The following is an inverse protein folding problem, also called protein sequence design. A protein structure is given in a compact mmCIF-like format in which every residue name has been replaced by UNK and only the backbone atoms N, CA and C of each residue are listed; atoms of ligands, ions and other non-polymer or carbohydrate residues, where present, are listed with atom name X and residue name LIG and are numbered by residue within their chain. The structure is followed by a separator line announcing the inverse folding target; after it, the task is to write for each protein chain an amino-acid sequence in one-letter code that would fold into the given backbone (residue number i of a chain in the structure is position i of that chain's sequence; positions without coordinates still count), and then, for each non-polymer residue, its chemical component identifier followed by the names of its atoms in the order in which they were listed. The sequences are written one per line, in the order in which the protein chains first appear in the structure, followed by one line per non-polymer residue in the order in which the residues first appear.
data_IF_259370498294
#
_entry.id   IF_259370498294
#
_cell.length_a   1.000
_cell.length_b   1.000
_cell.length_c   1.000
_cell.angle_alpha   90.00
_cell.angle_beta   90.00
_cell.angle_gamma   90.00
#
_symmetry.space_group_name_H-M   'P 1'
#
loop_
_entity.id
_entity.type
_entity.pdbx_description
1 polymer ?
#
# COMPACT_ATOMS: atom_id res chain seq x y z
N UNK A 1 22.11 -15.51 14.77
CA UNK A 1 21.08 -15.22 15.84
C UNK A 1 19.88 -16.27 15.94
N UNK A 2 19.20 -16.26 17.24
CA UNK A 2 17.82 -16.77 17.65
C UNK A 2 17.12 -15.63 17.20
N UNK A 3 15.80 -15.97 16.42
CA UNK A 3 15.01 -15.04 15.58
C UNK A 3 14.25 -14.63 16.40
N UNK A 4 13.95 -12.99 16.89
CA UNK A 4 12.91 -12.60 17.59
C UNK A 4 11.19 -12.50 17.00
N UNK A 5 11.61 -13.09 16.15
CA UNK A 5 9.63 -13.74 15.70
C UNK A 5 9.54 -14.97 15.95
N UNK A 6 8.21 -15.88 16.03
CA UNK A 6 7.98 -17.11 15.84
C UNK A 6 7.94 -17.42 14.69
N UNK A 7 8.51 -18.64 14.55
CA UNK A 7 8.24 -19.51 12.90
C UNK A 7 6.90 -19.49 12.58
N UNK A 8 5.89 -19.40 13.02
CA UNK A 8 4.71 -19.44 12.57
C UNK A 8 4.62 -18.29 12.16
N UNK A 9 4.81 -17.29 12.75
CA UNK A 9 4.07 -15.70 12.19
C UNK A 9 5.02 -15.79 10.67
N UNK A 10 6.32 -15.93 10.06
CA UNK A 10 7.53 -16.50 9.41
C UNK A 10 6.51 -17.05 8.14
N UNK A 11 5.67 -18.54 8.40
CA UNK A 11 5.07 -19.28 7.64
C UNK A 11 3.96 -18.46 7.26
N UNK A 12 3.38 -17.57 7.78
CA UNK A 12 1.75 -16.84 7.35
C UNK A 12 2.26 -15.65 6.85
N UNK A 13 3.64 -15.12 6.45
CA UNK A 13 4.27 -14.17 5.67
C UNK A 13 4.49 -14.36 4.48
N UNK A 14 5.43 -15.71 4.69
CA UNK A 14 5.74 -16.44 3.32
C UNK A 14 4.19 -16.67 2.50
N UNK A 15 3.31 -17.36 3.35
CA UNK A 15 2.48 -17.88 2.40
C UNK A 15 0.91 -16.77 2.44
N UNK A 16 1.55 -15.92 2.56
CA UNK A 16 0.66 -14.51 1.83
C UNK A 16 -1.07 -15.13 3.06
N UNK A 17 -0.68 -15.35 4.14
CA UNK A 17 -2.14 -15.51 5.04
C UNK A 17 -1.86 -14.44 6.26
N UNK A 18 -0.65 -13.76 6.46
CA UNK A 18 -1.22 -12.84 7.63
C UNK A 18 -1.64 -11.48 7.23
N UNK A 19 -2.78 -11.39 8.36
CA UNK A 19 -3.87 -10.34 8.33
C UNK A 19 -3.05 -9.15 8.45
N UNK A 20 -2.09 -8.40 9.45
CA UNK A 20 -1.03 -7.77 10.20
C UNK A 20 0.03 -7.91 9.77
N UNK A 21 0.79 -8.03 8.34
CA UNK A 21 1.67 -8.13 8.06
C UNK A 21 3.11 -6.63 8.98
N UNK A 22 2.27 -5.68 9.21
CA UNK A 22 3.08 -4.26 10.47
C UNK A 22 3.74 -5.10 12.08
N UNK A 23 2.88 -6.22 12.07
CA UNK A 23 3.33 -6.84 13.21
C UNK A 23 4.63 -7.33 13.26
N UNK A 24 5.09 -8.19 12.03
CA UNK A 24 6.05 -9.27 11.55
C UNK A 24 7.35 -8.02 10.72
N UNK A 25 6.69 -7.56 9.30
CA UNK A 25 7.89 -6.67 9.03
C UNK A 25 7.93 -5.26 9.52
N UNK A 26 9.04 -5.01 8.65
CA UNK A 26 9.51 -3.49 9.44
C UNK A 26 10.23 -3.22 10.63
N UNK A 27 10.26 -2.25 11.13
CA UNK A 27 10.57 -1.74 12.38
C UNK A 27 10.29 -2.17 13.61
N UNK A 28 11.11 -2.90 14.76
CA UNK A 28 10.14 -3.09 15.78
C UNK A 28 11.40 -2.90 17.17
N UNK A 29 10.93 -2.42 18.08
CA UNK A 29 11.51 -2.30 19.17
C UNK A 29 11.49 -3.77 20.25
N UNK A 30 12.90 -4.43 20.32
CA UNK A 30 12.56 -5.58 21.07
C UNK A 30 13.83 -5.66 22.23
N UNK A 31 13.46 -6.38 23.28
CA UNK A 31 14.39 -6.48 24.34
C UNK A 31 15.43 -7.45 24.20
N UNK A 32 16.14 -7.14 23.96
CA UNK A 32 17.88 -8.48 24.25
C UNK A 32 18.93 -7.90 25.27
N UNK A 33 19.17 -8.87 26.07
CA UNK A 33 20.10 -8.46 27.31
C UNK A 33 19.88 -7.46 27.62
N UNK A 34 18.86 -6.80 28.54
CA UNK A 34 18.19 -6.06 29.13
C UNK A 34 18.88 -4.52 28.40
N UNK A 35 19.00 -4.57 27.30
CA UNK A 35 19.01 -3.36 26.40
C UNK A 35 17.40 -3.44 25.20
N UNK A 36 17.34 -2.19 24.85
CA UNK A 36 16.30 -1.89 23.87
C UNK A 36 17.08 -1.68 22.27
N UNK A 37 16.59 -2.67 21.56
CA UNK A 37 17.41 -2.65 20.15
C UNK A 37 16.26 -2.74 19.47
N UNK A 38 16.44 -2.34 18.03
CA UNK A 38 15.82 -2.86 17.30
C UNK A 38 15.98 -3.60 15.81
N UNK A 39 14.88 -4.61 15.84
CA UNK A 39 14.64 -5.73 14.60
C UNK A 39 14.23 -5.40 13.80
N UNK A 40 14.62 -4.87 12.38
CA UNK A 40 14.33 -4.84 11.13
C UNK A 40 13.97 -6.24 10.59
N UNK A 41 12.80 -6.42 9.80
CA UNK A 41 12.64 -7.99 9.11
C UNK A 41 12.08 -7.15 8.25
N UNK A 42 12.71 -8.09 7.03
CA UNK A 42 12.06 -8.20 5.55
C UNK A 42 11.78 -9.50 5.03
N UNK A 43 10.72 -9.47 4.32
CA UNK A 43 10.68 -11.02 3.85
C UNK A 43 10.60 -10.04 1.69
N UNK A 44 11.54 -10.76 1.23
CA UNK A 44 11.89 -10.93 -0.47
C UNK A 44 12.60 -11.71 -0.97
N UNK A 45 11.01 -11.97 -1.47
CA UNK A 45 10.42 -13.61 -1.77
C UNK A 45 11.47 -14.11 -3.22
N UNK A 46 12.87 -13.14 -3.66
CA UNK A 46 13.71 -13.71 -4.96
C UNK A 46 15.21 -12.66 -4.30
N UNK A 47 15.15 -12.23 -3.24
CA UNK A 47 16.32 -11.92 -2.08
C UNK A 47 17.38 -13.34 -1.91
N UNK A 48 18.69 -13.25 -2.53
CA UNK A 48 19.74 -13.63 -2.04
C UNK A 48 20.71 -13.18 -0.88
N UNK A 49 20.53 -11.66 -0.63
CA UNK A 49 20.94 -11.36 0.43
C UNK A 49 20.15 -9.91 0.16
N UNK A 50 20.35 -9.49 2.11
CA UNK A 50 19.65 -7.92 2.55
C UNK A 50 20.24 -7.39 3.54
N UNK A 51 20.44 -5.87 3.40
CA UNK A 51 21.17 -5.28 4.21
C UNK A 51 20.13 -4.29 4.80
N UNK A 52 20.38 -3.60 5.53
CA UNK A 52 19.83 -2.12 6.35
C UNK A 52 20.50 -0.77 6.43
N UNK A 53 19.97 0.17 5.49
CA UNK A 53 21.41 1.59 5.39
C UNK A 53 20.90 2.06 6.27
N UNK A 54 21.55 2.56 6.84
CA UNK A 54 21.25 3.90 7.57
C UNK A 54 21.88 5.10 6.42
N UNK A 55 20.87 5.99 5.52
CA UNK A 55 22.07 6.91 4.54
C UNK A 55 22.39 7.79 5.24
N UNK A 56 22.21 8.41 6.40
CA UNK A 56 22.85 9.47 7.54
C UNK A 56 23.80 9.37 7.70
N UNK A 57 23.62 8.15 8.47
CA UNK A 57 25.16 7.79 9.25
C UNK A 57 26.08 6.98 8.28
N UNK A 58 25.56 6.71 7.25
CA UNK A 58 26.45 5.83 5.81
C UNK A 58 26.59 4.57 6.58
N UNK A 59 25.98 4.11 7.14
CA UNK A 59 26.57 2.21 7.65
C UNK A 59 25.24 1.63 7.08
N UNK A 60 25.90 0.42 6.72
CA UNK A 60 25.33 -1.03 6.10
C UNK A 60 25.06 -1.92 7.22
N UNK A 61 24.06 -2.95 7.53
CA UNK A 61 23.72 -3.76 8.27
C UNK A 61 23.43 -4.79 7.54
N UNK A 62 24.12 -6.41 7.85
CA UNK A 62 23.86 -7.43 7.21
C UNK A 62 22.32 -8.04 7.69
N UNK A 63 21.33 -8.30 6.51
CA UNK A 63 20.67 -9.28 7.15
C UNK A 63 20.80 -10.81 7.44
N UNK A 64 20.43 -11.29 8.11
CA UNK A 64 20.24 -12.82 8.75
C UNK A 64 18.91 -13.80 7.95
N UNK A 65 18.75 -14.76 7.07
CA UNK A 65 18.14 -15.24 6.78
C UNK A 65 17.65 -16.42 8.15
N UNK A 66 16.29 -16.63 8.45
CA UNK A 66 16.37 -17.92 9.02
C UNK A 66 15.09 -17.92 9.36
N UNK A 67 14.67 -19.42 9.58
CA UNK A 67 13.58 -20.28 9.48
C UNK A 67 13.38 -20.58 7.60
N UNK A 68 13.11 -19.20 7.01
CA UNK A 68 13.27 -18.92 5.48
C UNK A 68 14.20 -18.58 5.03
N UNK A 69 14.54 -18.85 3.65
CA UNK A 69 14.97 -18.14 3.04
C UNK A 69 15.22 -16.56 2.33
N UNK A 70 14.42 -16.33 2.46
CA UNK A 70 13.80 -14.92 1.94
C UNK A 70 13.14 -13.98 3.29
N UNK A 71 13.43 -14.48 4.24
CA UNK A 71 13.05 -13.59 5.30
C UNK A 71 14.24 -13.30 6.11
N UNK A 72 14.47 -12.22 6.29
CA UNK A 72 15.59 -11.36 6.52
C UNK A 72 15.16 -10.94 7.82
N UNK A 73 16.60 -10.84 8.75
CA UNK A 73 16.02 -9.84 9.72
C UNK A 73 17.58 -9.10 10.50
N UNK A 74 17.67 -8.14 10.68
CA UNK A 74 18.69 -7.34 11.04
C UNK A 74 18.55 -6.68 12.48
N UNK A 75 18.89 -7.00 13.38
CA UNK A 75 19.40 -6.48 14.76
C UNK A 75 20.04 -5.23 15.20
N UNK A 76 19.78 -3.75 14.92
CA UNK A 76 20.67 -2.98 15.24
C UNK A 76 20.33 -2.06 16.87
N UNK A 77 21.23 -2.00 16.97
CA UNK A 77 22.17 -1.43 18.30
C UNK A 77 22.01 0.70 18.82
N UNK A 78 20.70 1.09 17.91
CA UNK A 78 20.97 2.45 17.43
C UNK A 78 19.23 3.02 18.32
N UNK A 79 19.78 4.67 18.98
CA UNK A 79 18.58 5.14 19.49
C UNK A 79 17.67 5.91 18.80
N UNK A 80 17.35 5.89 17.15
CA UNK A 80 16.92 6.36 16.85
C UNK A 80 17.42 5.34 15.43
N UNK A 81 16.14 5.13 14.51
CA UNK A 81 15.58 4.12 13.36
C UNK A 81 15.25 4.98 11.95
N UNK A 82 14.95 6.52 11.95
CA UNK A 82 14.49 7.07 11.09
C UNK A 82 14.87 6.88 9.92
N UNK A 83 13.76 6.90 8.68
CA UNK A 83 14.66 6.79 7.37
C UNK A 83 15.39 5.83 6.44
N UNK A 84 15.73 4.48 7.34
CA UNK A 84 16.39 3.83 6.85
C UNK A 84 16.00 2.67 5.45
N UNK A 85 16.99 2.68 4.56
CA UNK A 85 16.53 1.80 3.30
C UNK A 85 16.85 0.48 3.70
N UNK A 86 16.01 -0.58 2.51
CA UNK A 86 16.41 -1.69 2.42
C UNK A 86 17.23 -2.10 1.36
N UNK A 87 18.28 -2.38 1.21
CA UNK A 87 19.10 -2.78 -0.01
C UNK A 87 19.12 -4.29 0.16
N UNK A 88 19.15 -4.45 -1.27
CA UNK A 88 19.00 -6.41 -1.36
C UNK A 88 19.47 -6.86 -2.99
N UNK A 89 20.04 -7.71 -3.12
CA UNK A 89 20.43 -8.57 -3.95
C UNK A 89 19.47 -9.75 -4.72
N UNK A 90 18.88 -9.20 -5.84
CA UNK A 90 18.19 -10.46 -6.71
C UNK A 90 18.94 -10.89 -8.02
N UNK A 91 19.88 -11.63 -8.54
CA UNK A 91 20.57 -12.41 -8.83
C UNK A 91 21.59 -11.21 -8.98
N UNK A 92 22.35 -11.07 -10.24
CA UNK A 92 23.28 -9.80 -10.20
C UNK A 92 22.97 -8.27 -10.13
N UNK A 93 21.91 -8.06 -9.40
CA UNK A 93 21.73 -6.67 -9.34
C UNK A 93 21.01 -6.73 -7.84
N UNK A 94 21.41 -5.22 -7.38
CA UNK A 94 21.05 -4.53 -6.25
C UNK A 94 20.04 -3.75 -6.43
N UNK A 95 19.28 -3.72 -5.05
CA UNK A 95 18.39 -2.51 -5.20
C UNK A 95 18.13 -1.92 -3.73
N UNK A 96 17.72 -0.55 -4.24
CA UNK A 96 17.81 0.28 -2.78
C UNK A 96 16.13 0.68 -3.16
N UNK A 97 15.81 0.11 -1.65
CA UNK A 97 14.14 0.96 -1.64
C UNK A 97 14.02 1.42 -0.16
N UNK A 98 13.03 1.95 -0.10
CA UNK A 98 12.29 2.43 1.29
C UNK A 98 11.93 1.03 1.80
N UNK A 99 11.73 0.75 2.73
CA UNK A 99 10.62 -0.22 3.53
C UNK A 99 9.02 0.38 3.80
N UNK A 100 8.20 -0.93 2.75
CA UNK A 100 7.02 0.35 3.08
C UNK A 100 6.11 -0.45 4.23
N UNK A 101 6.86 -1.48 5.03
CA UNK A 101 6.16 -1.81 6.35
C UNK A 101 7.09 -0.88 7.63
N UNK A 102 7.97 0.14 7.25
CA UNK A 102 7.67 1.37 8.34
C UNK A 102 6.90 2.43 8.08
N UNK A 103 6.39 2.47 7.38
CA UNK A 103 5.34 3.31 7.42
C UNK A 103 4.01 3.15 8.04
N UNK A 104 4.70 3.40 9.58
CA UNK A 104 3.00 2.83 10.65
C UNK A 104 1.85 3.50 10.50
N UNK A 105 1.65 5.01 9.98
CA UNK A 105 1.27 6.28 9.72
C UNK A 105 -0.25 5.77 9.44
N UNK A 106 -1.46 5.75 9.16
CA UNK A 106 -2.22 4.94 8.92
C UNK A 106 -3.60 7.09 8.12
N UNK A 107 -3.32 6.51 7.20
CA UNK A 107 -4.16 7.65 6.32
C UNK A 107 -5.73 7.48 6.66
N UNK A 108 -6.60 6.32 6.49
CA UNK A 108 -7.79 6.05 6.84
C UNK A 108 -8.05 6.49 8.73
N UNK A 109 -8.48 7.55 9.09
CA UNK A 109 -8.77 7.68 10.67
C UNK A 109 -10.02 6.58 11.14
N UNK A 110 -9.96 6.49 12.35
CA UNK A 110 -10.96 5.57 13.27
C UNK A 110 -12.50 6.09 12.79
N UNK A 111 -12.63 7.62 12.54
CA UNK A 111 -13.24 8.17 12.42
C UNK A 111 -13.90 8.07 10.95
N UNK A 112 -13.17 8.14 9.57
CA UNK A 112 -13.25 7.63 8.39
C UNK A 112 -14.07 5.95 8.47
N UNK A 113 -13.20 5.41 9.30
CA UNK A 113 -13.97 4.24 9.40
C UNK A 113 -15.37 3.48 9.82
N UNK A 114 -15.67 4.58 10.83
CA UNK A 114 -16.62 4.82 11.52
C UNK A 114 -18.33 5.03 10.80
N UNK A 115 -17.68 6.11 9.99
CA UNK A 115 -18.49 6.88 8.90
C UNK A 115 -18.97 5.87 7.62
N UNK A 116 -17.63 4.74 6.89
CA UNK A 116 -18.13 4.42 6.29
C UNK A 116 -19.08 3.10 6.99
N UNK A 117 -18.78 2.21 8.06
CA UNK A 117 -19.33 1.43 8.48
C UNK A 117 -20.81 1.68 8.86
N UNK A 118 -21.07 2.98 8.98
CA UNK A 118 -22.25 3.51 8.96
C UNK A 118 -22.92 3.68 7.79
N UNK A 119 -22.43 3.71 7.02
CA UNK A 119 -23.02 4.17 5.63
C UNK A 119 -22.86 5.96 5.27
N UNK A 120 -22.68 6.63 5.84
CA UNK A 120 -22.72 7.78 5.59
C UNK A 120 -21.33 8.50 6.02
N UNK A 121 -20.09 7.98 5.15
CA UNK A 121 -19.27 8.48 4.60
C UNK A 121 -19.13 9.42 2.88
N UNK A 122 -19.55 10.51 2.68
CA UNK A 122 -20.21 10.22 1.39
C UNK A 122 -19.00 10.98 0.86
N UNK A 123 -17.50 11.75 1.43
CA UNK A 123 -16.34 11.74 0.23
C UNK A 123 -15.24 10.50 0.92
N UNK A 124 -16.38 9.51 1.17
CA UNK A 124 -15.11 8.16 1.12
C UNK A 124 -13.99 7.36 -0.06
N UNK A 125 -14.24 8.08 -0.89
CA UNK A 125 -13.37 7.85 -2.52
C UNK A 125 -12.18 8.93 -1.86
N UNK A 126 -12.16 9.73 -1.19
CA UNK A 126 -10.97 10.24 -0.69
C UNK A 126 -9.89 9.52 -0.01
N UNK A 127 -10.41 8.28 0.63
CA UNK A 127 -9.81 7.22 1.14
C UNK A 127 -9.67 6.22 1.13
N UNK A 128 -10.33 5.43 0.29
CA UNK A 128 -10.57 4.11 -0.12
C UNK A 128 -10.33 4.25 -1.56
N UNK A 129 -9.25 3.22 -2.28
CA UNK A 129 -8.98 3.81 -3.79
C UNK A 129 -7.04 3.39 -3.72
N UNK A 130 -6.64 4.11 -4.58
CA UNK A 130 -5.41 4.30 -4.40
C UNK A 130 -5.08 6.11 -4.65
N UNK A 131 -4.27 6.77 -3.46
CA UNK A 131 -4.21 7.88 -3.63
C UNK A 131 -2.67 8.42 -3.60
N UNK A 132 -2.04 9.02 -4.34
CA UNK A 132 -0.75 9.92 -4.65
C UNK A 132 -0.86 10.71 -3.15
N UNK A 133 0.26 10.34 -2.24
CA UNK A 133 -0.05 11.25 -0.72
C UNK A 133 2.27 10.94 -0.65
N UNK A 134 2.33 11.73 0.66
CA UNK A 134 3.50 11.75 1.32
C UNK A 134 3.04 11.24 2.74
N UNK A 135 3.93 10.24 3.80
CA UNK A 135 3.70 10.09 4.82
C UNK A 135 5.39 10.25 4.93
N UNK A 136 5.74 10.49 6.08
CA UNK A 136 6.90 10.88 6.77
C UNK A 136 7.81 11.23 5.99
N UNK A 137 7.58 12.33 5.16
CA UNK A 137 8.18 12.86 4.24
C UNK A 137 8.97 12.50 3.27
N UNK A 138 8.03 10.89 2.83
CA UNK A 138 8.26 10.45 1.06
C UNK A 138 7.24 10.09 0.29
N UNK A 139 7.20 11.28 -0.40
CA UNK A 139 6.12 10.47 -1.56
C UNK A 139 5.97 8.99 -1.71
N UNK A 140 4.46 8.51 -1.85
CA UNK A 140 4.40 7.39 -2.73
C UNK A 140 3.01 7.33 -3.12
N UNK A 141 2.29 6.00 -2.80
CA UNK A 141 0.80 5.97 -3.05
C UNK A 141 0.30 5.11 -1.94
N UNK A 142 -0.91 5.73 -1.32
CA UNK A 142 -1.55 5.37 -0.29
C UNK A 142 -2.87 4.54 -1.08
N UNK A 143 -2.99 3.10 -0.91
CA UNK A 143 -3.82 2.01 -1.06
C UNK A 143 -4.75 1.81 -0.12
N UNK A 144 -6.10 1.63 -0.21
CA UNK A 144 -7.08 1.22 0.59
C UNK A 144 -8.20 0.66 -0.12
N UNK A 145 -8.44 -0.71 0.35
CA UNK A 145 -9.88 -1.34 -0.27
C UNK A 145 -10.52 -2.40 1.04
N UNK A 146 -12.23 -2.07 0.84
CA UNK A 146 -12.80 -3.01 1.39
C UNK A 146 -12.97 -4.42 1.53
N UNK A 147 -12.55 -5.03 2.17
CA UNK A 147 -12.77 -6.79 1.77
C UNK A 147 -12.64 -7.46 2.96
N UNK A 148 -13.75 -7.52 3.86
CA UNK A 148 -13.95 -7.60 4.87
C UNK A 148 -14.13 -8.85 5.54
N UNK A 149 -14.03 -10.31 4.56
CA UNK A 149 -13.99 -11.65 4.39
C UNK A 149 -12.54 -12.22 4.15
N UNK A 150 -11.70 -11.04 3.17
CA UNK A 150 -10.28 -11.46 2.58
C UNK A 150 -9.66 -12.28 4.07
N UNK A 151 -9.16 -13.08 3.94
CA UNK A 151 -7.83 -13.96 4.61
C UNK A 151 -6.61 -13.45 4.54
N UNK A 152 -6.78 -12.41 3.41
CA UNK A 152 -5.12 -11.51 2.81
C UNK A 152 -5.57 -10.70 1.87
N UNK A 153 -4.73 -10.00 1.41
CA UNK A 153 -4.67 -8.80 -0.03
C UNK A 153 -3.67 -8.10 0.00
N UNK A 154 -3.08 -8.01 -1.40
CA UNK A 154 -2.01 -7.73 -1.75
C UNK A 154 -2.50 -6.42 -2.86
N UNK A 155 -1.25 -5.87 -3.34
CA UNK A 155 -0.89 -5.02 -4.28
C UNK A 155 -0.14 -5.77 -5.01
N UNK A 156 -0.77 -5.47 -6.68
CA UNK A 156 0.22 -5.91 -7.78
C UNK A 156 0.16 -4.90 -8.16
N UNK A 157 1.21 -5.16 -9.34
CA UNK A 157 1.39 -4.03 -10.39
C UNK A 157 2.94 -4.08 -11.12
N UNK A 158 3.39 -3.24 -11.70
CA UNK A 158 4.32 -3.22 -12.58
C UNK A 158 5.61 -3.24 -11.74
N UNK A 159 5.50 -2.15 -10.73
CA UNK A 159 6.68 -2.12 -9.66
C UNK A 159 7.31 -3.65 -8.92
N UNK A 160 6.19 -4.36 -8.43
CA UNK A 160 6.25 -5.94 -8.26
C UNK A 160 6.33 -7.14 -9.32
N UNK A 161 6.15 -6.56 -10.36
CA UNK A 161 6.17 -7.98 -11.61
C UNK A 161 4.93 -8.40 -11.21
N UNK A 162 4.04 -7.84 -10.72
CA UNK A 162 2.42 -8.93 -10.60
C UNK A 162 2.35 -9.85 -9.33
N UNK A 163 3.73 -9.77 -8.67
CA UNK A 163 4.46 -11.04 -6.98
C UNK A 163 3.35 -10.19 -6.13
N UNK A 164 2.05 -10.28 -5.80
CA UNK A 164 1.10 -10.87 -4.27
C UNK A 164 2.07 -10.73 -3.19
N UNK A 165 3.40 -11.71 -2.95
CA UNK A 165 3.92 -11.67 -1.65
C UNK A 165 4.49 -10.48 -1.27
N UNK A 166 5.32 -9.54 -2.34
CA UNK A 166 5.51 -8.28 -1.81
C UNK A 166 5.23 -7.23 -1.12
N UNK A 167 3.94 -7.06 -1.48
CA UNK A 167 3.17 -6.04 -1.29
C UNK A 167 1.75 -6.35 0.11
N UNK A 168 1.89 -6.90 0.67
CA UNK A 168 0.84 -7.80 1.72
C UNK A 168 0.41 -6.72 2.65
N UNK A 169 -1.25 -6.18 1.94
CA UNK A 169 -2.07 -5.22 3.07
C UNK A 169 -2.14 -5.60 4.42
N UNK A 170 -2.23 -4.52 5.40
CA UNK A 170 -2.79 -4.61 6.82
C UNK A 170 -4.08 -4.53 6.60
N UNK A 171 -5.33 -5.42 7.38
CA UNK A 171 -6.18 -5.34 7.64
C UNK A 171 -6.18 -4.57 8.96
N UNK A 172 -7.39 -3.45 8.83
CA UNK A 172 -7.64 -2.36 9.46
C UNK A 172 -9.36 -2.30 10.40
N UNK A 173 -9.58 -1.97 11.27
CA UNK A 173 -11.32 -1.43 11.77
C UNK A 173 -12.19 -2.51 11.22
N UNK A 174 -12.83 -2.03 9.97
CA UNK A 174 -14.32 -2.62 9.55
C UNK A 174 -14.19 -3.33 8.42
N UNK A 175 -12.61 -4.20 7.93
CA UNK A 175 -12.48 -4.73 6.66
C UNK A 175 -11.89 -4.15 6.08
N UNK A 176 -11.19 -3.28 5.90
CA UNK A 176 -10.28 -2.23 4.82
C UNK A 176 -9.13 -2.87 5.03
N UNK A 177 -8.75 -3.04 3.91
CA UNK A 177 -6.91 -3.49 3.57
C UNK A 177 -6.17 -2.12 3.35
N UNK A 178 -5.07 -1.81 3.71
CA UNK A 178 -4.18 -0.80 3.87
C UNK A 178 -2.75 -1.22 3.19
N UNK A 179 -1.91 -0.06 2.54
CA UNK A 179 -0.68 -0.09 2.62
C UNK A 179 -0.28 1.06 1.54
N UNK A 180 0.39 1.69 2.23
CA UNK A 180 1.68 2.61 1.74
C UNK A 180 2.55 2.21 0.95
N UNK A 181 2.77 2.34 -0.14
CA UNK A 181 3.83 2.09 -1.27
C UNK A 181 4.89 3.05 -1.93
N UNK A 182 6.17 3.11 -0.86
CA UNK A 182 6.93 4.28 -1.23
C UNK A 182 7.63 4.62 -2.88
N UNK A 183 7.73 5.62 -3.27
CA UNK A 183 8.33 5.85 -4.50
C UNK A 183 7.08 5.38 -5.63
N UNK A 184 6.52 5.19 -5.70
CA UNK A 184 5.20 4.84 -6.52
C UNK A 184 4.94 6.32 -7.15
N UNK A 185 4.42 5.94 -8.40
CA UNK A 185 3.99 7.48 -9.34
C UNK A 185 2.48 7.36 -9.65
N UNK A 186 2.19 8.33 -10.00
CA UNK A 186 0.67 8.26 -11.19
C UNK A 186 1.06 7.62 -12.23
N UNK A 187 0.19 6.68 -12.58
CA UNK A 187 0.10 6.45 -14.08
C UNK A 187 0.82 4.70 -13.96
N UNK A 188 0.93 4.54 -12.48
CA UNK A 188 1.33 2.80 -11.99
C UNK A 188 -0.29 2.07 -12.40
N UNK A 189 0.20 1.19 -12.99
CA UNK A 189 -0.96 -0.26 -13.08
C UNK A 189 -0.78 -0.99 -12.42
N UNK A 190 -2.30 -1.09 -11.55
CA UNK A 190 -2.46 -2.01 -10.31
C UNK A 190 -3.63 -2.97 -10.43
N UNK A 191 -3.73 -4.18 -9.82
CA UNK A 191 -4.77 -4.65 -8.71
C UNK A 191 -4.27 -5.23 -7.44
N UNK A 192 -5.68 -5.85 -6.90
CA UNK A 192 -5.68 -6.65 -5.45
C UNK A 192 -5.66 -7.82 -6.23
N UNK A 193 -4.52 -8.64 -5.48
CA UNK A 193 -5.09 -9.93 -4.98
C UNK A 193 -5.63 -10.04 -3.82
N UNK A 194 -6.70 -10.86 -3.70
CA UNK A 194 -7.57 -11.53 -2.54
C UNK A 194 -7.13 -12.68 -2.30
N UNK A 195 -6.94 -13.33 -1.35
CA UNK A 195 -7.16 -14.60 -0.91
C UNK A 195 -8.01 -14.87 -0.09
N UNK A 196 -9.46 -15.55 -0.30
CA UNK A 196 -10.67 -15.79 0.86
C UNK A 196 -10.36 -16.75 1.64
N UNK A 197 -11.66 -17.03 2.59
CA UNK A 197 -11.08 -18.40 3.84
C UNK A 197 -11.09 -19.43 3.52
N UNK A 198 -11.41 -19.90 1.93
CA UNK A 198 -11.05 -21.04 1.60
C UNK A 198 -9.61 -21.17 0.77
N UNK A 199 -8.76 -19.91 0.82
CA UNK A 199 -7.43 -20.15 -0.13
C UNK A 199 -6.95 -19.91 -1.49
N UNK A 200 -8.64 -19.79 -2.07
CA UNK A 200 -8.43 -19.25 -3.60
C UNK A 200 -7.95 -17.78 -3.34
N UNK A 201 -7.27 -18.12 -4.27
CA UNK A 201 -6.36 -16.38 -5.01
C UNK A 201 -6.94 -16.20 -6.21
N UNK A 202 -7.48 -14.75 -6.09
CA UNK A 202 -7.82 -14.01 -7.24
C UNK A 202 -7.61 -12.95 -7.54
N UNK A 203 -7.64 -11.80 -8.63
CA UNK A 203 -7.57 -10.48 -9.02
C UNK A 203 -8.48 -9.57 -9.28
N UNK A 204 -7.92 -8.48 -8.37
CA UNK A 204 -9.49 -7.61 -8.92
C UNK A 204 -9.18 -6.31 -9.03
N UNK A 205 -9.46 -5.68 -10.16
CA UNK A 205 -9.46 -3.79 -10.09
C UNK A 205 -10.04 -3.35 -9.09
N UNK A 206 -9.40 -2.17 -8.63
CA UNK A 206 -9.90 -1.56 -7.51
C UNK A 206 -11.40 -0.85 -7.54
N UNK A 207 -12.27 -1.12 -6.94
CA UNK A 207 -13.38 -0.41 -6.66
C UNK A 207 -13.83 0.95 -6.82
N UNK A 208 -12.65 1.33 -6.55
CA UNK A 208 -12.71 2.56 -6.11
C UNK A 208 -11.32 3.19 -6.89
N UNK A 209 -10.73 2.85 -8.12
CA UNK A 209 -10.07 3.19 -9.14
C UNK A 209 -10.34 4.21 -10.05
N UNK A 210 -9.80 5.51 -10.11
CA UNK A 210 -10.21 6.65 -10.54
C UNK A 210 -9.75 6.54 -12.06
N UNK A 211 -8.75 5.62 -12.74
CA UNK A 211 -8.85 5.20 -14.05
C UNK A 211 -8.29 3.80 -14.18
N UNK A 212 -8.70 3.44 -15.31
CA UNK A 212 -8.70 1.82 -15.75
C UNK A 212 -7.72 1.50 -17.48
N UNK A 213 -7.32 0.50 -17.26
CA UNK A 213 -6.82 0.26 -18.45
C UNK A 213 -7.45 0.31 -19.82
N UNK A 214 -7.45 0.13 -21.28
CA UNK A 214 -7.98 0.15 -22.00
C UNK A 214 -8.48 -1.24 -21.99
N UNK A 215 -10.03 -1.38 -22.61
CA UNK A 215 -10.61 -2.83 -22.86
C UNK A 215 -9.86 -3.79 -23.85
N UNK A 216 -9.60 -4.82 -23.56
CA UNK A 216 -10.18 -5.97 -22.61
C UNK A 216 -9.30 -5.72 -21.18
N UNK A 217 -8.09 -5.55 -21.14
CA UNK A 217 -7.23 -5.12 -19.82
C UNK A 217 -8.28 -4.26 -19.04
N UNK A 218 -7.88 -4.95 -17.96
CA UNK A 218 -8.72 -4.66 -16.39
C UNK A 218 -7.89 -4.08 -15.08
N UNK A 219 -6.35 -3.88 -15.06
CA UNK A 219 -6.05 -2.87 -14.22
C UNK A 219 -6.60 -1.83 -13.79
N UNK A 220 -6.09 -1.74 -12.61
CA UNK A 220 -6.74 0.20 -12.46
C UNK A 220 -5.62 0.87 -12.58
N UNK A 221 -5.20 2.19 -13.14
CA UNK A 221 -4.48 3.28 -13.07
C UNK A 221 -4.63 4.01 -11.79
N UNK A 222 -3.31 4.25 -11.26
CA UNK A 222 -3.36 5.50 -10.06
C UNK A 222 -3.20 6.82 -10.78
N UNK A 223 -4.10 7.47 -10.66
CA UNK A 223 -4.22 8.87 -11.18
C UNK A 223 -4.71 10.39 -10.11
N UNK A 224 -4.29 11.32 -10.10
CA UNK A 224 -4.15 12.17 -9.30
C UNK A 224 -5.45 12.95 -10.07
N UNK A 225 -6.53 12.88 -9.49
CA UNK A 225 -7.62 13.90 -9.51
C UNK A 225 -7.40 15.76 -9.73
N UNK A 226 -6.90 15.89 -9.23
CA UNK A 226 -6.39 17.49 -8.85
C UNK A 226 -5.86 17.91 -9.94
N UNK A 227 -4.57 16.92 -10.95
CA UNK A 227 -3.89 17.64 -12.29
C UNK A 227 -4.50 18.36 -13.28
N UNK A 228 -6.15 18.48 -13.18
CA UNK A 228 -6.55 19.60 -14.48
C UNK A 228 -6.88 20.49 -13.20
N UNK A 229 -6.65 22.19 -14.35
CA UNK A 229 -7.28 23.15 -13.54
C UNK A 229 -8.57 23.46 -14.69
N UNK A 230 -9.54 23.52 -13.89
CA UNK A 230 -10.91 24.55 -14.43
C UNK A 230 -11.31 25.79 -14.78
N UNK A 231 -11.70 26.18 -15.87
CA UNK A 231 -12.31 27.38 -16.52
C UNK A 231 -13.51 27.50 -16.35
N UNK A 232 -14.57 26.94 -15.47
CA UNK A 232 -15.68 26.90 -15.87
C UNK A 232 -16.59 27.48 -14.82
N UNK A 233 -15.36 28.79 -14.07
CA UNK A 233 -16.14 29.31 -12.94
C UNK A 233 -17.54 30.03 -12.96
N UNK A 234 -17.40 31.01 -14.36
CA UNK A 234 -18.51 31.67 -14.35
C UNK A 234 -20.51 30.68 -14.86
N UNK A 235 -19.71 29.75 -15.37
CA UNK A 235 -20.77 28.38 -15.85
C UNK A 235 -21.38 28.19 -14.50
N UNK A 236 -20.53 28.14 -13.62
CA UNK A 236 -20.55 27.16 -12.46
C UNK A 236 -21.36 28.24 -11.31
N UNK A 237 -20.78 29.15 -11.39
CA UNK A 237 -21.37 30.75 -10.65
C UNK A 237 -23.25 30.68 -10.81
N UNK A 238 -23.67 31.13 -12.38
CA UNK A 238 -24.48 30.85 -12.61
C UNK A 238 -25.47 30.09 -12.78
N UNK A 239 -24.87 28.81 -12.73
CA UNK A 239 -25.94 27.15 -12.74
C UNK A 239 -26.60 27.53 -10.99
N UNK A 240 -25.55 27.70 -10.09
CA UNK A 240 -25.98 28.20 -8.91
C UNK A 240 -27.54 28.88 -8.41
N UNK A 241 -27.33 30.16 -9.12
CA UNK A 241 -27.89 30.85 -8.88
C UNK A 241 -29.10 31.09 -9.90
N UNK A 242 -29.46 29.80 -10.71
CA UNK A 242 -29.98 29.75 -11.66
C UNK A 242 -31.46 28.36 -11.41
N UNK A 243 -32.46 28.82 -11.77
CA UNK A 243 -33.58 27.58 -11.83
C UNK A 243 -33.52 26.66 -13.19
N UNK A 244 -33.11 25.37 -12.92
CA UNK A 244 -33.36 24.91 -14.28
C UNK A 244 -34.48 25.09 -15.04
N UNK A 245 -35.49 24.52 -14.11
CA UNK A 245 -37.17 24.39 -14.50
C UNK A 245 -37.77 25.00 -15.01
N UNK A 246 -37.10 26.42 -14.73
CA UNK A 246 -37.74 27.56 -15.92
C UNK A 246 -37.20 28.24 -16.81
N UNK A 247 -36.28 27.51 -17.44
CA UNK A 247 -35.27 28.11 -18.26
C UNK A 247 -35.59 27.17 -19.43
N UNK A 248 -35.28 27.36 -20.66
CA UNK A 248 -34.83 26.53 -21.77
C UNK A 248 -34.35 25.09 -22.07
N UNK A 249 -34.77 24.31 -21.94
CA UNK A 249 -33.91 22.77 -22.10
C UNK A 249 -33.84 22.44 -23.52
N UNK A 250 -33.11 21.87 -24.26
CA UNK A 250 -33.06 21.06 -25.62
C UNK A 250 -31.80 20.60 -25.38
N UNK A 251 -31.66 19.28 -25.60
CA UNK A 251 -30.74 18.22 -25.10
C UNK A 251 -30.87 17.50 -26.48
N UNK A 252 -29.45 17.63 -26.82
CA UNK A 252 -28.96 16.88 -27.85
C UNK A 252 -28.10 15.59 -27.21
N UNK A 253 -28.91 14.13 -27.61
CA UNK A 253 -28.17 13.24 -26.88
C UNK A 253 -27.25 12.25 -27.60
N UNK A 254 -26.10 11.77 -27.10
CA UNK A 254 -24.93 11.80 -27.92
C UNK A 254 -24.33 9.62 -27.27
N UNK A 255 -24.06 9.05 -28.45
CA UNK A 255 -23.13 8.52 -27.92
C UNK A 255 -21.82 7.97 -28.20
N UNK A 256 -20.72 8.39 -27.22
CA UNK A 256 -19.20 8.73 -27.09
C UNK A 256 -18.27 7.77 -28.48
N UNK A 257 -18.61 6.76 -28.47
CA UNK A 257 -18.14 5.52 -29.08
C UNK A 257 -19.01 4.55 -30.24
N UNK A 258 -19.33 5.38 -30.57
CA UNK A 258 -20.36 5.05 -31.59
C UNK A 258 -20.46 5.75 -33.11
#
# INVERSE_FOLDING_TARGET
MAVTVAPEQIDRIVGNQHHNPFEVLGPHMVQQDGKTIWAVRAYLPNAEAAWVVLPEARTEYAMESSHNSHFFECVIETGDLANYQLKYREGEHERFVYDPYAFKTRRITDFDVHLFAEGNHHRIYEKLGAHPTEIDGVSGVYFAVWAPNGRNVSVLGNFNHWDGRKHQMRLTGSGIWELFIPELQVGESYKFEIKNQSGHIYEKSDPYGFQQEVRPKTASIVADLDAYNWQDADWMEKRRHSEPMSQPISVYEVHLGS
#
